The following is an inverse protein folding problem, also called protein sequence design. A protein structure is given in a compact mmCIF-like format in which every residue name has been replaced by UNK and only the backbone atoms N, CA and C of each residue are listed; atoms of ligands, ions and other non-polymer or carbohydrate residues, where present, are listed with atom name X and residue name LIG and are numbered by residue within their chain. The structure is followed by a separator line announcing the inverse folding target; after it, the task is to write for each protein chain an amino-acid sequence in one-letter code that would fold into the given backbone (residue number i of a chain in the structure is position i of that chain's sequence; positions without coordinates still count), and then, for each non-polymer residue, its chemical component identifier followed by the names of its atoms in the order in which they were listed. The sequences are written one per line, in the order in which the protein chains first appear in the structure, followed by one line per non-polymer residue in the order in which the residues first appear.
data_IF_909350487887
#
_entry.id   IF_909350487887
#
_cell.length_a   1.000
_cell.length_b   1.000
_cell.length_c   1.000
_cell.angle_alpha   90.00
_cell.angle_beta   90.00
_cell.angle_gamma   90.00
#
_symmetry.space_group_name_H-M   'P 1'
#
loop_
_entity.id
_entity.type
_entity.pdbx_description
1 polymer ?
#
# COMPACT_ATOMS: atom_id res chain seq x y z
N UNK A 1 -19.45 -10.01 9.28
CA UNK A 1 -18.07 -10.42 8.95
C UNK A 1 -16.93 -10.20 9.80
N UNK A 2 -16.09 -11.37 9.50
CA UNK A 2 -14.77 -12.14 10.19
C UNK A 2 -13.69 -10.70 10.66
N UNK A 3 -13.85 -10.62 11.70
CA UNK A 3 -12.41 -9.53 12.32
C UNK A 3 -11.17 -9.99 11.55
N UNK A 4 -10.67 -8.89 11.26
CA UNK A 4 -8.95 -9.19 10.54
C UNK A 4 -8.15 -8.09 11.27
N UNK A 5 -6.97 -8.94 10.67
CA UNK A 5 -5.53 -8.48 11.66
C UNK A 5 -4.28 -8.10 10.68
N UNK A 6 -3.51 -7.20 10.64
CA UNK A 6 -2.52 -7.07 10.18
C UNK A 6 -1.06 -7.59 10.25
N UNK A 7 0.31 -7.87 10.22
CA UNK A 7 1.43 -7.80 10.83
C UNK A 7 2.07 -7.15 9.63
N UNK A 8 2.16 -5.95 10.13
CA UNK A 8 3.66 -4.75 8.48
C UNK A 8 4.46 -4.83 9.22
N UNK A 9 5.32 -4.25 8.26
CA UNK A 9 6.64 -3.52 8.19
C UNK A 9 5.99 -2.37 7.23
N UNK A 10 6.76 -1.61 7.86
CA UNK A 10 6.00 0.51 7.19
C UNK A 10 7.40 1.16 7.01
N UNK A 11 7.73 1.66 5.82
CA UNK A 11 8.81 2.73 5.73
C UNK A 11 8.24 3.93 5.18
N UNK A 12 8.46 5.38 5.78
CA UNK A 12 8.14 6.69 5.15
C UNK A 12 9.25 7.13 4.93
N UNK A 13 9.00 8.47 4.05
CA UNK A 13 10.45 8.96 3.66
C UNK A 13 10.32 9.45 2.44
N UNK A 14 11.40 10.74 2.52
CA UNK A 14 11.02 11.39 1.32
C UNK A 14 12.01 10.66 0.13
N UNK A 15 11.91 11.36 -1.16
CA UNK A 15 13.11 10.33 -2.40
C UNK A 15 12.92 11.13 -3.71
N UNK A 16 13.49 11.33 -4.53
CA UNK A 16 13.53 11.63 -6.20
C UNK A 16 12.39 10.58 -6.88
N UNK A 17 11.75 11.37 -7.45
CA UNK A 17 11.30 10.47 -8.74
C UNK A 17 12.26 10.16 -10.08
N UNK A 18 11.76 9.36 -11.28
CA UNK A 18 12.63 9.61 -12.08
C UNK A 18 13.08 10.71 -12.92
N UNK A 19 11.95 11.69 -12.62
CA UNK A 19 12.29 13.01 -13.55
C UNK A 19 13.58 14.08 -12.45
N UNK A 20 13.30 13.56 -11.31
CA UNK A 20 14.69 14.43 -10.10
C UNK A 20 13.51 14.84 -9.04
N UNK A 21 12.49 15.24 -9.46
CA UNK A 21 11.75 15.59 -8.58
C UNK A 21 11.11 15.26 -7.01
N UNK A 22 11.42 15.48 -5.74
CA UNK A 22 10.69 15.31 -4.32
C UNK A 22 9.59 14.76 -4.51
N UNK A 23 9.75 13.88 -4.19
CA UNK A 23 7.92 13.30 -3.61
C UNK A 23 8.22 12.41 -2.55
N UNK A 24 7.44 12.54 -1.82
CA UNK A 24 6.89 11.53 -0.20
C UNK A 24 6.64 9.95 -0.50
N UNK A 25 7.21 9.38 -0.17
CA UNK A 25 6.47 7.75 0.11
C UNK A 25 5.97 7.04 1.22
N UNK A 26 5.11 6.45 1.23
CA UNK A 26 4.58 5.55 2.03
C UNK A 26 4.49 3.92 1.82
N UNK A 27 5.50 3.01 2.53
CA UNK A 27 5.52 2.10 1.97
C UNK A 27 4.79 1.07 3.29
N UNK A 28 3.87 0.07 2.60
CA UNK A 28 3.34 -1.36 4.04
C UNK A 28 3.65 -2.89 2.76
N UNK A 29 3.97 -3.75 3.53
CA UNK A 29 3.95 -4.65 3.34
C UNK A 29 3.73 -5.79 4.48
N UNK A 30 2.80 -6.45 4.33
CA UNK A 30 3.00 -7.69 4.98
C UNK A 30 3.85 -8.49 5.65
N UNK A 31 4.55 -8.80 6.72
CA UNK A 31 5.27 -9.84 6.83
C UNK A 31 4.68 -11.14 8.13
N UNK A 32 5.26 -12.38 7.98
CA UNK A 32 5.33 -13.75 8.70
C UNK A 32 6.27 -13.66 9.45
N UNK A 33 6.00 -13.71 10.91
CA UNK A 33 7.38 -13.81 11.81
C UNK A 33 6.66 -15.11 12.33
N UNK A 34 7.00 -16.60 11.77
CA UNK A 34 6.63 -17.91 12.70
C UNK A 34 7.34 -18.07 13.70
N UNK A 35 6.64 -18.18 14.87
CA UNK A 35 7.25 -18.41 15.89
C UNK A 35 7.37 -17.36 16.93
N UNK A 36 7.58 -16.18 16.37
CA UNK A 36 7.71 -15.27 17.28
C UNK A 36 6.23 -14.11 17.41
N UNK A 37 5.64 -13.97 16.26
CA UNK A 37 4.38 -13.42 16.48
C UNK A 37 2.89 -14.04 15.69
N UNK A 38 2.45 -14.95 16.58
CA UNK A 38 1.55 -15.50 16.44
C UNK A 38 0.72 -15.46 15.23
N UNK A 39 -0.03 -16.30 14.61
CA UNK A 39 -1.73 -15.48 13.70
C UNK A 39 -2.34 -15.97 15.40
N UNK A 40 -3.47 -14.85 15.38
CA UNK A 40 -4.72 -14.32 16.01
C UNK A 40 -5.64 -15.75 15.64
N UNK A 41 -5.57 -16.67 15.10
CA UNK A 41 -6.89 -17.25 15.03
C UNK A 41 -7.79 -18.38 15.78
N UNK A 42 -6.59 -18.25 17.10
CA UNK A 42 -7.54 -18.76 18.24
C UNK A 42 -8.76 -17.69 18.58
N UNK A 43 -8.38 -16.31 18.37
CA UNK A 43 -9.47 -15.22 18.83
C UNK A 43 -10.53 -15.21 17.71
N UNK A 44 -10.60 -16.01 16.73
CA UNK A 44 -11.60 -16.12 15.82
C UNK A 44 -10.51 -15.02 14.43
N UNK A 45 -9.92 -14.45 14.97
CA UNK A 45 -9.25 -13.01 13.59
C UNK A 45 -8.84 -14.33 12.59
N UNK A 46 -8.61 -13.43 11.39
CA UNK A 46 -8.28 -13.59 9.78
C UNK A 46 -7.07 -12.70 9.60
N UNK A 47 -5.84 -13.10 9.68
CA UNK A 47 -4.54 -12.09 9.51
C UNK A 47 -4.22 -12.21 7.92
N UNK A 48 -4.86 -11.09 7.37
CA UNK A 48 -4.86 -10.47 5.99
C UNK A 48 -3.59 -10.21 5.55
N UNK A 49 -3.24 -10.01 3.80
CA UNK A 49 -1.59 -10.36 3.36
C UNK A 49 -1.88 -8.95 2.45
N UNK A 50 -1.41 -7.44 3.12
CA UNK A 50 -1.27 -6.71 2.00
C UNK A 50 0.05 -6.10 1.73
N UNK A 51 0.19 -5.19 0.46
CA UNK A 51 1.38 -4.89 -0.04
C UNK A 51 0.69 -3.30 -0.44
N UNK A 52 0.89 -2.45 -0.20
CA UNK A 52 0.78 -1.28 -0.89
C UNK A 52 1.77 -0.32 -0.64
N UNK A 53 1.93 0.81 -1.60
CA UNK A 53 2.52 2.13 -1.13
C UNK A 53 1.92 3.32 -1.66
N UNK A 54 2.41 4.27 -1.54
CA UNK A 54 1.71 5.61 -1.43
C UNK A 54 2.50 6.56 -1.83
N UNK A 55 2.84 7.18 -2.98
CA UNK A 55 3.64 8.42 -3.46
C UNK A 55 2.99 9.57 -3.14
N UNK A 56 3.27 10.56 -2.35
CA UNK A 56 3.00 12.16 -2.24
C UNK A 56 3.63 13.01 -3.32
N UNK A 57 2.83 14.11 -3.92
CA UNK A 57 3.56 14.73 -4.70
C UNK A 57 3.17 15.80 -4.29
N UNK A 58 4.14 17.55 -3.89
CA UNK A 58 3.46 18.61 -3.57
C UNK A 58 3.01 18.87 -5.43
N UNK A 59 1.81 20.17 -5.05
CA UNK A 59 2.01 20.55 -6.42
C UNK A 59 2.28 21.77 -6.01
N UNK A 60 1.54 22.34 -4.99
CA UNK A 60 1.60 23.99 -4.28
C UNK A 60 1.48 23.81 -3.53
N UNK A 61 1.54 25.52 -2.30
CA UNK A 61 1.56 25.01 -1.00
C UNK A 61 1.00 24.53 -0.09
N UNK A 62 -0.60 24.30 -0.77
CA UNK A 62 -1.46 23.67 0.09
C UNK A 62 -2.04 22.55 -0.44
N UNK A 63 -1.33 21.67 -1.65
CA UNK A 63 -1.87 20.82 -2.59
C UNK A 63 -0.69 19.48 -2.79
N UNK A 64 -1.52 18.17 -2.18
CA UNK A 64 -0.86 17.08 -2.89
C UNK A 64 -1.22 16.37 -4.03
N UNK A 65 -0.43 15.93 -4.38
CA UNK A 65 -1.13 14.97 -5.98
C UNK A 65 -0.73 13.17 -4.73
N UNK A 66 -1.86 12.06 -4.49
CA UNK A 66 -1.60 10.87 -4.02
C UNK A 66 -1.77 9.90 -5.51
N UNK A 67 -1.04 9.09 -5.49
CA UNK A 67 -0.85 7.58 -6.29
C UNK A 67 -0.75 6.26 -4.89
N UNK A 68 -2.07 5.80 -4.79
CA UNK A 68 -1.81 4.58 -4.15
C UNK A 68 -1.96 3.44 -5.36
N UNK A 69 -0.89 2.41 -4.91
CA UNK A 69 -1.08 0.73 -5.44
C UNK A 69 -1.07 0.20 -4.25
N UNK A 70 -2.02 -0.63 -4.25
CA UNK A 70 -2.06 -1.87 -3.46
C UNK A 70 -2.18 -3.42 -4.14
N UNK A 71 -1.87 -4.17 -3.50
CA UNK A 71 -2.34 -5.73 -3.58
C UNK A 71 -2.90 -6.42 -2.27
N UNK A 72 -3.72 -6.97 -2.28
CA UNK A 72 -4.81 -7.10 -1.16
C UNK A 72 -5.03 -8.72 -1.40
N UNK A 73 -4.34 -9.93 -0.77
CA UNK A 73 -4.46 -11.68 -1.13
C UNK A 73 -5.92 -11.70 0.16
N UNK A 74 -7.00 -11.84 0.04
CA UNK A 74 -7.92 -12.39 1.03
C UNK A 74 -8.02 -13.83 0.90
N UNK A 75 -6.91 -14.03 1.02
CA UNK A 75 -6.51 -15.64 1.64
C UNK A 75 -7.46 -16.54 0.49
N UNK A 76 -7.88 -16.35 -0.66
CA UNK A 76 -8.59 -17.40 -1.43
C UNK A 76 -9.58 -16.92 -1.52
N UNK A 77 -10.22 -15.98 -0.77
CA UNK A 77 -11.68 -15.68 -1.54
C UNK A 77 -11.75 -14.71 -2.23
N UNK A 78 -12.48 -14.83 -3.35
CA UNK A 78 -12.75 -13.98 -4.55
C UNK A 78 -13.24 -12.44 -4.14
N UNK A 79 -12.56 -11.91 -4.42
CA UNK A 79 -12.85 -10.19 -4.08
C UNK A 79 -13.98 -9.99 -4.79
N UNK A 80 -15.09 -9.45 -4.43
CA UNK A 80 -15.87 -9.05 -5.11
C UNK A 80 -15.88 -7.84 -5.75
N UNK A 81 -16.58 -7.13 -7.01
CA UNK A 81 -16.33 -5.97 -7.63
C UNK A 81 -16.79 -4.49 -6.28
N UNK A 82 -17.69 -5.04 -5.20
CA UNK A 82 -18.01 -4.35 -4.06
C UNK A 82 -17.07 -4.28 -3.19
N UNK A 83 -16.46 -5.36 -2.73
CA UNK A 83 -15.14 -5.53 -1.75
C UNK A 83 -14.07 -4.89 -2.06
N UNK A 84 -13.94 -5.01 -3.52
CA UNK A 84 -12.36 -4.16 -4.55
C UNK A 84 -12.90 -2.94 -4.15
N UNK A 85 -14.04 -2.03 -4.58
CA UNK A 85 -13.82 -0.97 -4.35
C UNK A 85 -13.86 -0.28 -2.59
N UNK A 86 -14.60 -0.73 -1.67
CA UNK A 86 -14.69 -0.70 -0.46
C UNK A 86 -12.96 -0.52 0.10
N UNK A 87 -12.20 -2.07 0.07
CA UNK A 87 -11.12 -1.91 0.24
C UNK A 87 -10.00 -0.64 -0.46
N UNK A 88 -10.31 -0.53 -1.54
CA UNK A 88 -9.63 1.12 -2.46
C UNK A 88 -10.01 1.69 -1.83
N UNK A 89 -11.31 2.47 -1.23
CA UNK A 89 -11.56 3.54 -0.48
C UNK A 89 -10.67 3.60 0.74
N UNK A 90 -10.96 2.60 1.25
CA UNK A 90 -10.66 2.39 2.85
C UNK A 90 -8.38 2.76 2.39
N UNK A 91 -8.10 2.43 1.96
CA UNK A 91 -6.64 2.57 1.54
C UNK A 91 -6.25 4.28 1.10
N UNK A 92 -7.14 5.04 0.53
CA UNK A 92 -7.16 5.95 0.30
C UNK A 92 -7.28 7.32 1.60
N UNK A 93 -8.41 6.37 2.46
CA UNK A 93 -8.40 7.35 3.54
C UNK A 93 -7.31 6.72 4.46
N UNK A 94 -6.98 5.97 4.45
CA UNK A 94 -5.27 5.93 5.09
C UNK A 94 -4.26 6.21 5.23
N UNK A 95 -4.09 7.47 3.76
CA UNK A 95 -3.20 7.77 3.50
C UNK A 95 -3.45 9.40 4.06
N UNK A 96 -4.08 10.12 4.76
CA UNK A 96 -4.35 11.06 5.19
C UNK A 96 -5.68 11.94 4.70
N UNK A 97 -6.14 12.77 5.70
CA UNK A 97 -7.32 13.31 5.77
C UNK A 97 -7.39 14.35 5.12
N UNK A 98 -7.05 15.06 3.59
CA UNK A 98 -8.23 15.66 2.59
C UNK A 98 -7.73 15.45 1.14
N UNK A 99 -8.15 13.80 1.05
CA UNK A 99 -8.33 13.70 -0.54
C UNK A 99 -9.04 14.49 -1.46
N UNK A 100 -8.51 15.40 -2.53
CA UNK A 100 -9.35 15.51 -2.98
C UNK A 100 -9.66 14.51 -4.26
N UNK A 101 -10.56 13.66 -5.06
CA UNK A 101 -10.52 12.78 -5.85
C UNK A 101 -10.24 13.15 -6.80
N UNK A 102 -9.08 12.83 -7.71
CA UNK A 102 -9.27 13.01 -9.03
C UNK A 102 -9.41 11.50 -9.86
N UNK A 103 -10.13 10.83 -9.69
CA UNK A 103 -10.04 9.24 -10.67
C UNK A 103 -9.83 9.42 -11.91
N UNK A 104 -8.53 9.42 -11.61
CA UNK A 104 -7.90 9.27 -13.18
C UNK A 104 -7.96 7.61 -13.80
N UNK A 105 -9.00 7.10 -14.59
CA UNK A 105 -9.15 5.82 -14.92
C UNK A 105 -7.67 5.71 -16.05
N UNK A 106 -7.09 4.85 -15.45
CA UNK A 106 -5.91 4.31 -16.31
C UNK A 106 -5.28 2.91 -15.71
N UNK A 107 -5.93 2.16 -15.92
CA UNK A 107 -5.96 0.24 -16.41
C UNK A 107 -4.32 0.75 -17.58
N UNK A 108 -3.34 0.69 -17.01
CA UNK A 108 -2.41 0.75 -17.81
C UNK A 108 -1.21 0.28 -17.58
N UNK A 109 -0.66 -1.02 -17.72
CA UNK A 109 -0.15 -2.21 -17.11
C UNK A 109 1.79 -1.64 -17.41
N UNK A 110 2.15 -1.77 -16.68
CA UNK A 110 3.84 -1.28 -16.50
C UNK A 110 4.41 -2.49 -16.22
N UNK A 111 5.16 -3.00 -16.58
CA UNK A 111 6.10 -4.34 -16.69
C UNK A 111 7.38 -3.35 -15.77
N UNK A 112 7.61 -3.62 -15.28
CA UNK A 112 9.14 -3.64 -13.94
C UNK A 112 10.34 -4.21 -15.42
N UNK A 113 11.04 -3.80 -15.88
CA UNK A 113 12.18 -4.70 -16.85
C UNK A 113 13.55 -4.07 -15.15
N UNK A 114 14.14 -5.62 -14.67
CA UNK A 114 15.14 -5.31 -13.52
C UNK A 114 15.22 -4.34 -13.18
N UNK A 115 15.55 -3.89 -11.52
CA UNK A 115 16.27 -3.29 -10.87
C UNK A 115 17.21 -4.60 -10.88
N UNK A 116 18.27 -3.75 -11.19
CA UNK A 116 19.48 -4.15 -10.78
C UNK A 116 19.88 -3.48 -9.11
N UNK A 117 20.35 -4.45 -8.67
CA UNK A 117 21.48 -5.05 -7.05
C UNK A 117 21.50 -3.42 -6.66
N UNK A 118 21.13 -2.97 -5.48
CA UNK A 118 21.80 -1.58 -5.05
C UNK A 118 22.86 -2.43 -4.06
N UNK A 119 24.16 -2.44 -3.79
CA UNK A 119 25.23 -2.16 -3.32
C UNK A 119 25.08 -1.11 -2.00
N UNK A 120 25.47 -1.88 -0.56
CA UNK A 120 25.16 -1.26 0.56
C UNK A 120 24.41 -1.70 1.48
N UNK A 121 24.55 -2.44 2.34
CA UNK A 121 23.85 -2.70 3.43
C UNK A 121 25.46 -3.50 4.68
N UNK A 122 26.10 -2.99 4.96
CA UNK A 122 27.20 -3.71 5.85
C UNK A 122 26.65 -3.62 7.52
#
# INVERSE_FOLDING_TARGET
MQQRDFLLIEATGLTRDSKGEKVGYFLMHSVSLPGIFPDLSQLGLVREEISACYIDRQLGSNQVEMYCRSFLNPRGRPLNRLTAVLAAEALLKQAGSDVSETLSDSSSKWRFSSLHALPGVR
#
